data_IF_417401393389
#
_entry.id   IF_417401393389
#
_cell.length_a   1.000
_cell.length_b   1.000
_cell.length_c   1.000
_cell.angle_alpha   90.00
_cell.angle_beta   90.00
_cell.angle_gamma   90.00
#
_symmetry.space_group_name_H-M   'P 1'
#
loop_
_entity.id
_entity.type
_entity.pdbx_description
1 polymer ?
#
# COMPACT_ATOMS: atom_id res chain seq x y z
N UNK A 1 -22.44 -57.68 0.22
CA UNK A 1 -22.79 -56.93 -0.59
C UNK A 1 -22.04 -55.72 -1.55
N UNK A 2 -21.04 -55.56 -2.25
CA UNK A 2 -20.59 -54.47 -3.26
C UNK A 2 -21.54 -53.95 -3.41
N UNK A 3 -21.19 -52.59 -3.62
CA UNK A 3 -22.71 -51.41 -4.18
C UNK A 3 -21.50 -50.80 -5.62
N UNK A 4 -21.99 -51.47 -6.49
CA UNK A 4 -21.26 -51.22 -7.82
C UNK A 4 -22.17 -49.44 -7.89
N UNK A 5 -21.38 -48.57 -7.80
CA UNK A 5 -21.51 -47.33 -8.30
C UNK A 5 -21.73 -46.86 -10.12
N UNK A 6 -23.37 -47.20 -10.30
CA UNK A 6 -23.03 -46.90 -11.37
C UNK A 6 -22.96 -45.51 -12.26
N UNK A 7 -21.56 -45.35 -12.52
CA UNK A 7 -20.39 -44.44 -12.94
C UNK A 7 -21.61 -43.36 -14.76
N UNK A 8 -22.16 -44.96 -15.45
CA UNK A 8 -22.96 -44.16 -16.57
C UNK A 8 -24.08 -42.90 -16.44
N UNK A 9 -25.15 -43.69 -15.24
CA UNK A 9 -25.99 -42.38 -15.42
C UNK A 9 -25.84 -41.38 -14.63
N UNK A 10 -24.67 -41.20 -13.47
CA UNK A 10 -24.37 -39.42 -13.37
C UNK A 10 -23.88 -38.76 -14.07
N UNK A 11 -23.22 -39.11 -15.69
CA UNK A 11 -22.68 -38.65 -16.34
C UNK A 11 -24.16 -37.94 -17.63
N UNK A 12 -25.36 -38.94 -17.41
CA UNK A 12 -26.13 -38.14 -18.10
C UNK A 12 -26.88 -37.30 -17.54
N UNK A 13 -27.29 -37.31 -16.19
CA UNK A 13 -27.78 -36.62 -15.18
C UNK A 13 -27.13 -34.97 -15.23
N UNK A 14 -26.03 -34.87 -15.52
CA UNK A 14 -25.20 -33.79 -14.97
C UNK A 14 -25.57 -32.91 -16.35
N UNK A 15 -25.68 -33.45 -17.55
CA UNK A 15 -25.74 -32.73 -18.65
C UNK A 15 -26.71 -32.00 -19.07
N UNK A 16 -27.56 -32.01 -18.22
CA UNK A 16 -29.40 -31.00 -18.34
C UNK A 16 -28.71 -29.52 -17.55
N UNK A 17 -27.93 -30.22 -16.20
CA UNK A 17 -27.52 -29.31 -15.32
C UNK A 17 -26.23 -27.88 -15.70
N UNK A 18 -25.85 -28.88 -16.47
CA UNK A 18 -24.29 -28.04 -17.03
C UNK A 18 -25.21 -27.14 -18.09
N UNK A 19 -25.39 -27.66 -19.07
CA UNK A 19 -26.45 -27.00 -20.54
C UNK A 19 -27.25 -25.74 -19.34
N UNK A 20 -28.18 -25.88 -18.77
CA UNK A 20 -29.05 -24.74 -17.69
C UNK A 20 -27.95 -23.79 -17.23
N UNK A 21 -26.81 -24.62 -16.46
CA UNK A 21 -25.50 -23.67 -15.68
C UNK A 21 -24.99 -22.87 -16.31
N UNK A 22 -24.94 -23.48 -17.72
CA UNK A 22 -23.75 -22.46 -18.96
C UNK A 22 -24.77 -21.34 -19.30
N UNK A 23 -26.03 -21.47 -19.45
CA UNK A 23 -26.97 -20.00 -19.68
C UNK A 23 -26.29 -18.90 -18.92
N UNK A 24 -26.86 -19.71 -17.29
CA UNK A 24 -26.95 -18.08 -16.05
C UNK A 24 -25.41 -18.13 -15.22
N UNK A 25 -24.48 -18.60 -15.73
CA UNK A 25 -22.79 -18.93 -15.67
C UNK A 25 -22.11 -17.17 -15.67
N UNK A 26 -22.35 -16.82 -17.05
CA UNK A 26 -21.91 -15.08 -17.46
C UNK A 26 -22.20 -14.21 -15.99
N UNK A 27 -24.02 -14.25 -16.28
CA UNK A 27 -24.40 -13.64 -14.91
C UNK A 27 -24.13 -13.76 -13.84
N UNK A 28 -24.00 -14.58 -13.38
CA UNK A 28 -23.44 -15.30 -12.06
C UNK A 28 -21.87 -14.87 -12.06
N UNK A 29 -20.63 -14.88 -12.41
CA UNK A 29 -19.59 -14.27 -12.76
C UNK A 29 -19.52 -12.89 -12.63
N UNK A 30 -20.66 -12.46 -12.93
CA UNK A 30 -20.59 -10.85 -13.43
C UNK A 30 -20.95 -10.07 -12.32
N UNK A 31 -21.83 -10.89 -11.48
CA UNK A 31 -22.64 -10.54 -9.91
C UNK A 31 -21.43 -10.66 -8.99
N UNK A 32 -20.88 -11.56 -8.99
CA UNK A 32 -20.01 -12.57 -7.98
C UNK A 32 -18.55 -11.31 -8.58
N UNK A 33 -18.24 -10.54 -9.59
CA UNK A 33 -16.94 -10.04 -9.45
C UNK A 33 -17.94 -8.50 -9.29
N UNK A 34 -18.96 -8.50 -9.41
CA UNK A 34 -19.68 -6.71 -9.22
C UNK A 34 -19.31 -6.89 -7.41
N UNK A 35 -20.15 -7.95 -6.45
CA UNK A 35 -20.10 -7.93 -5.21
C UNK A 35 -18.28 -8.18 -4.84
N UNK A 36 -17.33 -8.71 -5.30
CA UNK A 36 -15.85 -8.98 -4.95
C UNK A 36 -15.52 -7.29 -5.07
N UNK A 37 -15.70 -6.58 -6.32
CA UNK A 37 -15.01 -5.13 -6.21
C UNK A 37 -15.76 -4.28 -5.27
N UNK A 38 -17.20 -4.42 -4.79
CA UNK A 38 -17.77 -3.60 -4.04
C UNK A 38 -17.45 -3.96 -2.57
N UNK A 39 -16.75 -5.04 -2.16
CA UNK A 39 -16.10 -5.94 -1.22
C UNK A 39 -14.79 -5.05 -0.96
N UNK A 40 -14.17 -5.15 -2.05
CA UNK A 40 -12.68 -3.92 -1.68
C UNK A 40 -12.52 -3.02 -1.86
N UNK A 41 -13.31 -2.09 -2.30
CA UNK A 41 -13.85 -0.59 -2.16
C UNK A 41 -14.30 -0.78 -1.06
N UNK A 42 -15.31 -1.41 0.34
CA UNK A 42 -15.56 -1.38 1.66
C UNK A 42 -13.91 -1.63 2.69
N UNK A 43 -13.44 -2.38 2.12
CA UNK A 43 -12.20 -2.61 2.59
C UNK A 43 -11.32 -1.68 2.17
N UNK A 44 -10.85 -1.42 1.69
CA UNK A 44 -10.30 -0.32 1.22
C UNK A 44 -10.50 1.16 2.10
N UNK A 45 -11.57 1.26 1.88
CA UNK A 45 -12.44 2.56 2.78
C UNK A 45 -12.44 2.43 4.44
N UNK A 46 -12.17 0.92 4.69
CA UNK A 46 -12.12 0.78 6.31
C UNK A 46 -10.65 0.89 6.73
N UNK A 47 -9.71 0.60 5.98
CA UNK A 47 -8.36 0.66 6.10
C UNK A 47 -8.03 2.15 5.52
N UNK A 48 -8.50 2.93 4.21
CA UNK A 48 -8.32 4.52 4.42
C UNK A 48 -9.07 5.54 5.41
N UNK A 49 -9.78 5.14 6.71
CA UNK A 49 -10.37 6.05 7.28
C UNK A 49 -9.91 5.59 8.46
N UNK A 50 -8.61 4.40 8.26
CA UNK A 50 -8.15 4.61 10.14
C UNK A 50 -7.21 5.39 10.03
N UNK A 51 -7.51 6.63 10.26
CA UNK A 51 -6.56 7.66 11.27
C UNK A 51 -5.32 6.95 11.89
N UNK A 52 -4.37 6.86 11.81
CA UNK A 52 -3.03 6.44 12.13
C UNK A 52 -3.01 6.82 13.39
N UNK A 53 -3.20 5.73 14.66
CA UNK A 53 -2.96 5.69 16.09
C UNK A 53 -1.55 6.78 16.19
N UNK A 54 -1.50 7.22 17.12
CA UNK A 54 -0.38 8.21 17.89
C UNK A 54 1.24 7.21 17.84
N UNK A 55 0.73 5.85 18.34
CA UNK A 55 1.40 4.90 18.28
C UNK A 55 2.40 4.35 17.05
N UNK A 56 1.03 4.01 16.31
CA UNK A 56 1.62 3.49 14.74
C UNK A 56 2.50 4.55 13.91
N UNK A 57 2.48 6.18 13.96
CA UNK A 57 3.13 7.64 13.37
C UNK A 57 4.35 6.97 14.48
N UNK A 58 4.63 7.00 15.89
CA UNK A 58 5.72 7.25 16.62
C UNK A 58 6.68 5.30 16.26
N UNK A 59 5.79 4.67 16.11
CA UNK A 59 6.51 3.46 15.13
C UNK A 59 6.89 3.23 13.55
N UNK A 60 6.81 4.39 12.65
CA UNK A 60 7.02 4.89 11.44
C UNK A 60 8.01 5.76 11.70
N UNK A 61 8.08 7.09 12.83
CA UNK A 61 9.37 7.64 13.49
C UNK A 61 10.33 6.94 13.69
N UNK A 62 10.13 5.84 14.24
CA UNK A 62 10.92 5.10 14.70
C UNK A 62 11.54 4.30 13.23
N UNK A 63 11.37 3.92 12.26
CA UNK A 63 12.21 3.77 11.17
C UNK A 63 12.72 4.51 10.18
N UNK A 64 12.24 6.17 10.33
CA UNK A 64 12.82 6.95 9.66
C UNK A 64 13.72 7.02 10.61
N UNK A 65 14.96 6.97 10.55
CA UNK A 65 16.41 7.19 11.45
C UNK A 65 16.34 8.69 11.06
N UNK A 66 16.21 10.03 11.44
CA UNK A 66 16.09 11.40 11.13
C UNK A 66 17.59 11.41 11.58
N UNK A 67 18.45 11.94 10.61
CA UNK A 67 19.80 11.71 11.23
C UNK A 67 19.92 12.80 11.86
N UNK A 68 19.81 12.49 13.59
CA UNK A 68 20.49 13.48 14.15
C UNK A 68 21.49 14.28 14.13
N UNK A 69 21.41 15.56 13.86
CA UNK A 69 22.53 16.48 13.74
C UNK A 69 22.95 16.47 14.92
N UNK A 70 23.72 16.44 15.46
CA UNK A 70 24.74 17.00 17.07
C UNK A 70 24.39 18.20 17.34
N UNK A 71 23.90 19.38 18.27
CA UNK A 71 23.73 20.28 18.32
C UNK A 71 25.04 20.82 18.70
N UNK A 72 25.91 20.32 19.05
CA UNK A 72 27.29 20.84 19.19
C UNK A 72 27.89 21.09 17.77
N UNK A 73 27.57 20.57 16.97
CA UNK A 73 28.09 20.37 15.30
C UNK A 73 27.45 22.14 14.50
N UNK A 74 25.96 21.89 14.96
CA UNK A 74 25.18 23.31 14.37
C UNK A 74 26.15 24.71 14.81
N UNK A 75 26.57 24.47 16.07
CA UNK A 75 27.18 25.45 16.92
C UNK A 75 28.56 25.97 16.57
N UNK A 76 29.17 25.10 16.05
CA UNK A 76 30.64 24.85 15.37
C UNK A 76 31.07 25.61 14.26
N UNK A 77 29.66 24.87 13.12
CA UNK A 77 29.02 25.23 11.78
C UNK A 77 29.17 26.68 11.76
N UNK A 78 27.86 27.41 12.64
CA UNK A 78 27.89 28.86 12.31
C UNK A 78 28.83 29.64 13.27
N UNK A 79 29.60 29.41 13.96
CA UNK A 79 30.91 30.41 14.58
C UNK A 79 31.83 29.97 13.24
N UNK A 80 31.91 28.77 12.44
CA UNK A 80 32.66 28.75 11.25
C UNK A 80 32.39 30.02 10.98
N UNK A 81 31.33 30.23 10.06
CA UNK A 81 30.52 31.03 9.06
C UNK A 81 30.30 32.55 9.54
N UNK A 82 30.29 32.48 10.85
CA UNK A 82 30.63 34.17 11.49
C UNK A 82 32.17 34.78 11.51
N UNK A 83 33.08 33.74 11.69
CA UNK A 83 34.40 34.17 11.94
C UNK A 83 34.95 33.92 10.54
N UNK A 84 34.39 33.58 9.34
CA UNK A 84 35.46 33.36 8.43
C UNK A 84 34.70 33.57 6.89
N UNK A 85 34.83 35.17 6.46
CA UNK A 85 34.36 35.53 5.09
C UNK A 85 34.58 34.51 4.14
N UNK A 86 35.72 33.69 3.57
CA UNK A 86 35.36 33.18 2.83
C UNK A 86 34.85 31.50 3.03
N UNK A 87 34.68 30.98 4.24
CA UNK A 87 33.82 30.50 4.61
C UNK A 87 32.38 30.26 4.09
N UNK A 88 32.05 31.89 4.70
CA UNK A 88 30.39 32.64 4.60
C UNK A 88 30.30 32.07 2.75
N UNK A 89 31.02 32.62 1.76
CA UNK A 89 30.86 32.83 0.42
C UNK A 89 30.60 31.53 0.27
N UNK A 90 30.97 30.42 0.89
CA UNK A 90 31.17 29.31 0.18
C UNK A 90 29.55 28.51 0.86
N UNK A 91 29.13 28.48 1.58
CA UNK A 91 27.48 28.36 2.26
C UNK A 91 26.28 29.30 1.59
N UNK A 92 26.87 30.38 1.22
CA UNK A 92 25.63 30.89 0.21
C UNK A 92 25.74 30.46 -1.20
N UNK A 93 26.79 30.10 -1.69
CA UNK A 93 26.91 29.96 -3.27
C UNK A 93 25.86 28.34 -3.20
N UNK A 94 26.77 27.53 -2.05
CA UNK A 94 25.90 26.22 -1.41
C UNK A 94 24.24 26.53 -1.29
N UNK A 95 24.29 27.24 -1.01
CA UNK A 95 22.45 27.18 -0.23
C UNK A 95 21.65 27.28 -1.10
N UNK A 96 22.43 27.95 -2.57
CA UNK A 96 21.55 28.49 -3.89
C UNK A 96 21.10 27.26 -4.37
N UNK A 97 19.39 26.55 -3.99
CA UNK A 97 19.29 25.62 -4.58
C UNK A 97 18.37 25.96 -5.42
N UNK A 98 18.71 24.99 -6.77
CA UNK A 98 18.34 24.86 -8.26
C UNK A 98 16.84 24.72 -8.41
N UNK A 99 16.76 23.52 -6.91
CA UNK A 99 14.91 23.66 -6.94
C UNK A 99 14.03 24.56 -5.95
N UNK A 100 13.82 25.58 -6.45
CA UNK A 100 13.14 26.95 -5.59
C UNK A 100 12.96 27.20 -7.05
N UNK A 101 11.80 26.45 -7.67
CA UNK A 101 10.98 27.20 -8.55
C UNK A 101 9.21 26.76 -7.51
#
# INVERSE_FOLDING_TARGET
MSTDISTKNIKQSVRPIVNFGRTYLPFAFFVAFGILCMFLVYQINSYASVEPTEDEIAEQLKVIQRPHIDDELVVKIQQLQDQNIEVRTLFEQARNNPFSE
#
